data_IF_924212853612
#
_entry.id   IF_924212853612
#
_cell.length_a   1.000
_cell.length_b   1.000
_cell.length_c   1.000
_cell.angle_alpha   90.00
_cell.angle_beta   90.00
_cell.angle_gamma   90.00
#
_symmetry.space_group_name_H-M   'P 1'
#
loop_
_entity.id
_entity.type
_entity.pdbx_description
1 polymer ?
#
# COMPACT_ATOMS: atom_id res chain seq x y z
N UNK A 1 -26.31 -11.15 2.00
CA UNK A 1 -25.42 -12.11 2.50
C UNK A 1 -25.02 -11.73 3.25
N UNK A 2 -24.93 -12.24 4.75
CA UNK A 2 -23.38 -11.89 5.57
C UNK A 2 -22.26 -12.21 5.14
N UNK A 3 -21.40 -12.10 4.79
CA UNK A 3 -20.13 -12.26 5.11
C UNK A 3 -19.27 -12.83 6.26
N UNK A 4 -18.98 -14.32 6.35
CA UNK A 4 -18.58 -14.41 7.98
C UNK A 4 -17.00 -13.60 8.34
N UNK A 5 -17.30 -13.25 9.80
CA UNK A 5 -15.38 -12.33 10.14
C UNK A 5 -14.87 -13.55 10.14
N UNK A 6 -13.77 -13.55 9.65
CA UNK A 6 -12.73 -14.17 10.32
C UNK A 6 -11.16 -13.46 10.86
N UNK A 7 -10.66 -14.46 11.79
CA UNK A 7 -9.52 -14.22 12.20
C UNK A 7 -8.43 -14.85 11.74
N UNK A 8 -7.00 -13.98 11.50
CA UNK A 8 -5.50 -14.44 11.68
C UNK A 8 -5.42 -16.01 12.25
N UNK A 9 -6.06 -16.77 12.73
CA UNK A 9 -6.06 -18.08 13.16
C UNK A 9 -6.95 -19.03 12.91
N UNK A 10 -7.78 -18.37 12.13
CA UNK A 10 -8.48 -19.11 10.26
C UNK A 10 -7.60 -19.57 9.44
N UNK A 11 -6.95 -18.13 9.17
CA UNK A 11 -5.56 -18.09 7.79
C UNK A 11 -4.64 -19.03 8.28
N UNK A 12 -4.12 -18.76 9.47
CA UNK A 12 -2.44 -19.31 10.07
C UNK A 12 -3.08 -20.80 9.83
N UNK A 13 -4.28 -21.42 9.59
CA UNK A 13 -4.10 -22.78 10.21
C UNK A 13 -4.01 -23.02 8.58
N UNK A 14 -4.13 -22.53 7.71
CA UNK A 14 -4.29 -23.18 6.25
C UNK A 14 -3.76 -22.82 5.51
N UNK A 15 -2.98 -21.72 5.65
CA UNK A 15 -1.63 -21.04 5.44
C UNK A 15 -0.45 -21.23 5.51
N UNK A 16 0.59 -20.71 5.04
CA UNK A 16 2.30 -20.97 6.23
C UNK A 16 2.79 -19.38 5.74
N UNK A 17 2.56 -19.12 7.04
CA UNK A 17 3.23 -17.92 7.84
C UNK A 17 4.62 -17.96 8.00
N UNK A 18 5.25 -17.05 7.76
CA UNK A 18 6.59 -16.48 7.86
C UNK A 18 6.62 -14.90 8.78
N UNK A 19 7.06 -14.75 10.03
CA UNK A 19 7.15 -13.78 10.98
C UNK A 19 8.42 -12.94 11.05
N UNK A 20 8.47 -11.67 10.84
CA UNK A 20 9.58 -11.09 11.40
C UNK A 20 10.68 -11.20 9.68
N UNK A 21 9.65 -11.11 9.04
CA UNK A 21 10.29 -11.31 7.32
C UNK A 21 11.17 -10.10 6.80
N UNK A 22 11.13 -9.08 7.76
CA UNK A 22 11.99 -8.14 7.18
C UNK A 22 12.39 -7.15 8.03
N UNK A 23 13.67 -6.67 7.93
CA UNK A 23 14.62 -5.65 8.91
C UNK A 23 14.82 -4.10 8.80
N UNK A 24 14.22 -3.13 9.62
CA UNK A 24 13.71 -2.41 8.94
C UNK A 24 14.36 -1.23 10.49
N UNK A 25 15.29 -0.20 10.18
CA UNK A 25 16.09 0.54 11.25
C UNK A 25 16.40 -0.17 12.60
N UNK A 26 16.83 -1.76 12.14
CA UNK A 26 16.77 -2.48 12.92
C UNK A 26 16.01 -3.56 14.20
N UNK A 27 14.88 -3.07 13.82
CA UNK A 27 13.65 -3.66 14.26
C UNK A 27 12.96 -4.80 13.35
N UNK A 28 12.81 -6.04 13.78
CA UNK A 28 12.08 -6.93 12.90
C UNK A 28 10.47 -6.56 12.95
N UNK A 29 10.22 -6.26 11.41
CA UNK A 29 8.96 -6.23 10.70
C UNK A 29 8.42 -7.81 9.93
N UNK A 30 7.60 -7.74 9.86
CA UNK A 30 6.83 -8.33 8.63
C UNK A 30 5.76 -9.80 9.30
N UNK A 31 4.91 -10.17 8.41
CA UNK A 31 4.09 -11.27 8.40
C UNK A 31 3.90 -11.38 7.23
N UNK A 32 4.74 -12.82 6.47
CA UNK A 32 4.27 -13.18 4.79
C UNK A 32 3.36 -14.33 5.32
N UNK A 33 2.19 -14.15 4.49
CA UNK A 33 1.23 -15.54 4.40
C UNK A 33 1.50 -16.00 3.01
N UNK A 34 2.11 -16.55 2.77
CA UNK A 34 1.80 -17.79 1.64
C UNK A 34 0.66 -18.88 1.60
N UNK A 35 -0.35 -18.30 0.33
CA UNK A 35 -1.83 -18.84 0.30
C UNK A 35 -2.16 -19.90 -0.61
N UNK A 36 -2.36 -21.08 -0.25
CA UNK A 36 -2.57 -21.95 -1.22
C UNK A 36 -3.09 -21.82 -2.39
N UNK A 37 -2.90 -21.88 -3.97
CA UNK A 37 -3.56 -21.85 -4.83
C UNK A 37 -5.34 -22.36 -4.97
N UNK A 38 -5.02 -23.00 -4.26
CA UNK A 38 -6.57 -24.18 -4.01
C UNK A 38 -7.54 -23.37 -3.26
N UNK A 39 -7.32 -22.18 -2.60
CA UNK A 39 -8.03 -21.31 -1.81
C UNK A 39 -8.09 -19.70 -1.94
N UNK A 40 -7.55 -19.61 -2.74
CA UNK A 40 -7.42 -18.17 -3.68
C UNK A 40 -9.46 -17.80 -3.85
N UNK A 41 -9.62 -18.75 -4.66
CA UNK A 41 -11.46 -18.36 -4.83
C UNK A 41 -12.13 -18.77 -3.36
N UNK A 42 -12.11 -18.71 -2.17
CA UNK A 42 -12.79 -19.24 -1.00
C UNK A 42 -12.57 -18.00 -0.20
N UNK A 43 -13.70 -17.95 0.81
CA UNK A 43 -13.31 -17.13 1.93
C UNK A 43 -12.40 -17.97 2.97
N UNK A 44 -11.91 -17.03 3.36
CA UNK A 44 -11.34 -15.18 3.47
C UNK A 44 -10.61 -14.61 1.63
N UNK A 45 -9.79 -15.86 2.09
CA UNK A 45 -9.14 -15.59 0.33
C UNK A 45 -9.17 -14.40 -1.07
N UNK A 46 -10.39 -14.95 -0.94
CA UNK A 46 -10.99 -14.14 -2.12
C UNK A 46 -11.71 -12.34 -1.53
N UNK A 47 -11.87 -12.25 -0.01
CA UNK A 47 -12.17 -11.03 0.70
C UNK A 47 -12.08 -9.93 -0.29
N UNK A 48 -12.42 -8.84 0.54
CA UNK A 48 -11.53 -7.37 -0.05
C UNK A 48 -10.83 -6.66 0.71
N UNK A 49 -10.29 -6.25 0.03
CA UNK A 49 -9.01 -5.63 1.29
C UNK A 49 -9.39 -4.70 2.59
N UNK A 50 -10.54 -4.45 2.41
CA UNK A 50 -11.18 -3.57 3.56
C UNK A 50 -11.30 -4.73 4.79
N UNK A 51 -11.67 -5.91 4.32
CA UNK A 51 -12.09 -6.97 5.08
C UNK A 51 -10.99 -7.29 5.88
N UNK A 52 -9.64 -7.29 5.21
CA UNK A 52 -8.46 -7.79 5.40
C UNK A 52 -8.08 -6.85 6.83
N UNK A 53 -8.09 -5.10 6.09
CA UNK A 53 -7.81 -3.86 7.45
C UNK A 53 -8.83 -4.39 8.45
N UNK A 54 -9.82 -4.96 8.49
CA UNK A 54 -10.81 -4.37 9.87
C UNK A 54 -10.33 -5.96 10.48
N UNK A 55 -10.10 -7.22 10.33
CA UNK A 55 -9.95 -8.34 10.82
C UNK A 55 -8.38 -8.79 11.15
N UNK A 56 -7.23 -7.99 10.43
CA UNK A 56 -6.24 -8.17 10.77
C UNK A 56 -5.48 -6.96 11.86
N UNK A 57 -6.09 -6.34 12.39
CA UNK A 57 -5.75 -5.03 12.93
C UNK A 57 -5.08 -5.40 13.97
N UNK A 58 -4.85 -6.68 14.69
CA UNK A 58 -3.72 -6.60 15.62
C UNK A 58 -2.23 -6.94 15.04
N UNK A 59 -2.67 -7.91 13.74
CA UNK A 59 -1.70 -8.01 13.21
C UNK A 59 -0.59 -7.24 12.31
N UNK A 60 -1.72 -6.41 12.16
CA UNK A 60 -1.07 -5.13 11.42
C UNK A 60 -0.27 -4.39 12.16
N UNK A 61 -0.61 -4.25 13.04
CA UNK A 61 0.10 -3.27 14.58
C UNK A 61 0.88 -4.25 14.93
N UNK A 62 1.09 -5.38 15.37
CA UNK A 62 2.00 -5.99 15.82
C UNK A 62 3.09 -6.40 15.22
N UNK A 63 3.40 -6.58 13.47
CA UNK A 63 4.24 -6.87 12.77
C UNK A 63 4.49 -5.66 11.93
N UNK A 64 3.60 -4.40 11.29
CA UNK A 64 3.79 -3.07 10.79
C UNK A 64 3.40 -3.47 9.34
N UNK A 65 3.89 -5.15 8.47
CA UNK A 65 3.63 -5.09 7.32
C UNK A 65 3.01 -6.53 7.20
N UNK A 66 2.19 -6.73 6.46
CA UNK A 66 1.41 -8.09 6.34
C UNK A 66 1.59 -8.22 4.29
N UNK A 67 2.45 -9.44 4.07
CA UNK A 67 2.24 -9.23 2.92
C UNK A 67 1.54 -10.55 2.55
N UNK A 68 0.57 -10.94 1.42
CA UNK A 68 0.04 -12.08 0.90
C UNK A 68 0.62 -12.29 -0.28
N UNK A 69 1.75 -13.11 -0.92
CA UNK A 69 2.35 -12.75 -2.14
C UNK A 69 1.73 -14.15 -2.97
N UNK A 70 1.26 -13.49 -4.05
CA UNK A 70 0.66 -14.13 -5.32
C UNK A 70 -1.13 -14.09 -4.92
N UNK A 71 -1.45 -13.89 -3.74
CA UNK A 71 -3.41 -13.54 -3.42
C UNK A 71 -4.08 -12.66 -4.67
N UNK A 72 -4.97 -13.35 -5.20
CA UNK A 72 -5.49 -12.51 -6.63
C UNK A 72 -6.36 -11.28 -6.36
N UNK A 73 -6.14 -10.46 -7.10
CA UNK A 73 -6.76 -8.75 -6.65
C UNK A 73 -7.78 -8.89 -6.46
N UNK A 74 -8.66 -8.49 -5.43
CA UNK A 74 -10.24 -8.57 -5.42
C UNK A 74 -10.03 -6.60 -5.57
N UNK A 75 -10.63 -6.25 -6.49
CA UNK A 75 -10.63 -4.47 -6.86
C UNK A 75 -12.09 -3.71 -6.06
N UNK A 76 -12.66 -4.83 -5.51
CA UNK A 76 -13.69 -3.75 -4.90
C UNK A 76 -13.40 -2.87 -3.62
N UNK A 77 -14.14 -1.26 -4.47
CA UNK A 77 -14.29 -0.62 -3.54
C UNK A 77 -12.86 -0.08 -3.68
N UNK A 78 -11.75 -0.12 -4.26
CA UNK A 78 -10.28 0.59 -4.16
C UNK A 78 -10.44 1.80 -4.70
N UNK A 79 -9.66 2.58 -3.56
CA UNK A 79 -9.64 4.37 -3.57
C UNK A 79 -8.53 5.02 -5.04
N UNK A 80 -7.60 4.37 -4.94
CA UNK A 80 -6.84 4.53 -6.09
C UNK A 80 -5.96 3.26 -6.97
N UNK A 81 -6.65 3.30 -8.49
CA UNK A 81 -5.83 2.59 -9.12
C UNK A 81 -4.43 3.34 -9.68
N UNK A 82 -3.43 3.12 -8.98
CA UNK A 82 -2.23 3.79 -9.04
C UNK A 82 -1.24 3.43 -10.57
N UNK A 83 -1.52 4.14 -11.40
CA UNK A 83 -1.05 4.13 -12.90
C UNK A 83 0.16 4.47 -13.06
N UNK A 84 0.77 4.32 -14.17
CA UNK A 84 1.89 5.16 -14.94
C UNK A 84 1.36 6.55 -14.66
N UNK A 85 2.05 7.43 -14.05
CA UNK A 85 1.97 9.06 -14.05
C UNK A 85 0.93 9.50 -15.02
N UNK A 86 1.94 9.09 -16.44
CA UNK A 86 1.13 9.75 -17.56
C UNK A 86 -0.03 9.23 -17.92
N UNK A 87 -0.45 8.32 -17.54
CA UNK A 87 -1.97 7.47 -17.46
C UNK A 87 -3.07 8.70 -16.90
N UNK A 88 -2.23 9.35 -15.52
CA UNK A 88 -3.19 10.15 -15.43
C UNK A 88 -2.91 11.90 -15.40
N UNK A 89 -2.42 11.73 -16.59
CA UNK A 89 -2.47 13.61 -17.14
C UNK A 89 -3.50 14.12 -17.37
N UNK A 90 -4.94 13.50 -16.99
CA UNK A 90 -5.84 13.97 -16.83
C UNK A 90 -6.26 15.11 -15.18
N UNK A 91 -5.46 14.25 -14.54
CA UNK A 91 -5.04 15.05 -12.86
C UNK A 91 -4.42 16.02 -12.55
N UNK A 92 -4.76 17.29 -11.81
CA UNK A 92 -3.51 17.74 -11.86
C UNK A 92 -2.71 17.91 -10.03
N UNK A 93 -3.31 16.34 -9.79
CA UNK A 93 -2.70 16.22 -8.47
C UNK A 93 -1.40 15.07 -8.33
N UNK A 94 -0.44 15.51 -8.41
CA UNK A 94 1.23 15.55 -7.76
C UNK A 94 0.80 13.82 -7.25
N UNK A 95 0.19 13.43 -6.30
CA UNK A 95 0.05 12.03 -5.99
C UNK A 95 0.04 11.41 -7.21
N UNK A 96 -0.61 11.89 -7.96
CA UNK A 96 -0.83 10.67 -9.24
C UNK A 96 0.22 10.64 -10.66
N UNK A 97 0.52 12.06 -10.60
CA UNK A 97 1.30 12.62 -12.14
C UNK A 97 2.99 12.55 -11.88
N UNK A 98 3.77 12.24 -10.08
CA UNK A 98 4.86 12.59 -10.32
C UNK A 98 5.41 11.22 -10.32
N UNK A 99 6.57 11.00 -10.82
CA UNK A 99 7.29 9.72 -10.78
C UNK A 99 7.74 9.29 -9.47
N UNK A 100 8.02 10.30 -8.52
CA UNK A 100 8.60 9.59 -7.20
C UNK A 100 7.43 10.71 -6.94
N UNK A 101 6.79 10.07 -5.21
CA UNK A 101 6.00 10.89 -4.04
C UNK A 101 7.16 11.05 -3.03
N UNK A 102 7.05 12.16 -2.43
CA UNK A 102 7.67 12.00 -0.89
C UNK A 102 7.37 11.42 0.17
N UNK A 103 7.49 10.87 1.09
CA UNK A 103 7.66 10.31 2.42
C UNK A 103 6.39 10.53 3.09
N UNK A 104 5.02 9.75 2.59
CA UNK A 104 4.18 9.95 3.58
C UNK A 104 3.61 9.19 4.27
N UNK A 105 2.64 9.88 5.73
CA UNK A 105 1.44 8.48 5.64
C UNK A 105 0.50 9.44 5.76
N UNK A 106 -0.69 8.03 4.90
CA UNK A 106 -1.86 8.43 4.72
C UNK A 106 -2.82 9.78 5.57
N UNK A 107 -3.19 10.33 5.16
CA UNK A 107 -4.18 11.72 6.12
C UNK A 107 -5.32 10.79 6.39
N UNK A 108 -6.53 10.53 7.65
CA UNK A 108 -5.33 10.19 8.97
C UNK A 108 -4.89 9.02 8.84
N UNK A 109 -3.43 8.83 9.65
CA UNK A 109 -2.59 7.43 9.46
C UNK A 109 -3.18 6.57 10.26
N UNK A 110 -3.88 5.90 9.23
CA UNK A 110 -4.87 4.20 9.20
C UNK A 110 -4.02 3.47 8.11
N UNK A 111 -3.71 1.98 8.79
CA UNK A 111 -3.44 0.65 7.62
C UNK A 111 -4.07 1.09 6.41
N UNK A 112 -3.35 0.65 5.64
CA UNK A 112 -3.15 0.58 4.16
C UNK A 112 -3.17 -0.58 3.26
N UNK A 113 -3.57 -1.00 2.55
CA UNK A 113 -3.50 -1.91 1.64
C UNK A 113 -3.09 -1.47 -0.09
N UNK A 114 -1.87 -2.39 -0.41
CA UNK A 114 -2.11 -2.24 -1.58
C UNK A 114 -2.06 -3.57 -2.19
N UNK A 115 -2.93 -3.76 -3.49
CA UNK A 115 -3.15 -5.01 -4.24
C UNK A 115 -2.24 -4.95 -5.91
N UNK A 116 -1.54 -5.62 -5.91
CA UNK A 116 -1.12 -6.11 -7.35
C UNK A 116 -1.61 -7.04 -7.92
N UNK A 117 -2.38 -7.23 -9.06
CA UNK A 117 -2.51 -8.65 -10.03
C UNK A 117 -1.35 -9.26 -10.63
N UNK A 118 -0.16 -8.25 -10.86
CA UNK A 118 0.44 -8.44 -11.77
C UNK A 118 1.63 -7.77 -11.34
N UNK A 119 3.31 -8.19 -11.72
CA UNK A 119 4.10 -7.81 -11.07
C UNK A 119 4.19 -6.12 -12.01
N UNK A 120 5.12 -5.62 -11.29
CA UNK A 120 5.46 -4.34 -11.43
C UNK A 120 7.35 -4.10 -11.99
N UNK A 121 7.04 -3.27 -13.03
CA UNK A 121 8.50 -3.46 -13.73
C UNK A 121 8.89 -1.67 -13.49
N UNK A 122 8.46 -0.99 -13.16
CA UNK A 122 8.58 0.40 -13.14
C UNK A 122 8.64 1.19 -12.00
N UNK A 123 7.81 0.86 -11.12
CA UNK A 123 7.73 1.12 -9.61
C UNK A 123 7.64 0.40 -8.63
N UNK A 124 7.64 0.80 -7.70
CA UNK A 124 7.87 0.37 -6.19
C UNK A 124 7.10 0.95 -4.96
N UNK A 125 6.73 0.37 -4.10
CA UNK A 125 6.30 1.26 -3.15
C UNK A 125 7.99 1.12 -1.77
N UNK A 126 8.32 2.13 -2.03
CA UNK A 126 9.62 2.59 -1.04
C UNK A 126 9.07 2.76 0.93
N UNK A 127 9.00 2.08 1.50
CA UNK A 127 8.72 1.29 3.25
C UNK A 127 10.10 2.17 4.05
N UNK A 128 9.76 2.87 5.07
CA UNK A 128 10.93 3.44 5.60
C UNK A 128 9.98 3.59 7.06
N UNK A 129 10.96 3.64 7.74
CA UNK A 129 10.74 4.48 9.39
C UNK A 129 10.81 5.93 9.45
N UNK A 130 10.26 6.22 10.55
CA UNK A 130 9.94 7.93 10.79
C UNK A 130 11.38 8.31 10.77
N UNK A 131 12.77 7.94 11.04
CA UNK A 131 13.85 9.01 11.31
C UNK A 131 14.21 8.90 9.82
N UNK A 132 14.34 7.79 8.29
CA UNK A 132 14.87 7.75 7.47
C UNK A 132 13.79 8.89 6.81
N UNK A 133 12.26 8.93 7.14
CA UNK A 133 11.66 10.18 6.42
C UNK A 133 11.98 11.74 6.94
N UNK A 134 12.43 11.87 7.89
CA UNK A 134 12.97 13.42 8.76
C UNK A 134 13.93 13.47 7.91
N UNK A 135 15.07 12.41 7.63
CA UNK A 135 16.27 12.89 6.99
C UNK A 135 16.00 13.38 5.84
N UNK A 136 15.00 12.62 5.07
CA UNK A 136 14.73 13.31 3.31
C UNK A 136 14.26 14.07 3.73
N UNK A 137 13.25 15.17 4.79
CA UNK A 137 12.75 16.07 4.74
C UNK A 137 13.67 17.18 4.59
N UNK A 138 14.28 16.76 5.94
CA UNK A 138 15.86 17.92 6.05
C UNK A 138 17.06 18.31 4.77
N UNK A 139 17.09 17.08 4.22
CA UNK A 139 18.01 17.45 2.95
C UNK A 139 17.39 17.81 1.67
N UNK A 140 15.51 17.95 2.06
CA UNK A 140 14.79 19.10 1.26
C UNK A 140 14.74 20.36 1.45
N UNK A 141 14.87 20.42 2.55
CA UNK A 141 15.16 21.96 2.99
C UNK A 141 16.47 22.40 3.21
N UNK A 142 17.07 21.48 3.53
CA UNK A 142 18.37 21.95 2.46
C UNK A 142 18.52 22.16 1.26
N UNK A 143 18.48 21.96 -0.06
CA UNK A 143 18.35 21.38 -1.14
C UNK A 143 16.97 21.77 -1.88
N UNK A 144 16.66 23.04 -1.37
CA UNK A 144 15.51 23.04 -2.16
C UNK A 144 15.14 23.21 -3.95
N UNK A 145 16.09 23.43 -4.64
CA UNK A 145 16.19 23.05 -5.74
C UNK A 145 16.19 21.74 -6.01
N UNK A 146 16.41 20.80 -5.16
CA UNK A 146 16.64 19.41 -5.89
C UNK A 146 15.21 19.16 -6.04
N UNK A 147 14.48 18.09 -7.03
CA UNK A 147 13.27 17.83 -7.26
C UNK A 147 13.15 16.53 -6.54
N UNK A 148 12.29 15.94 -6.19
CA UNK A 148 11.48 14.84 -5.35
C UNK A 148 12.42 13.36 -6.44
N UNK A 149 12.98 13.55 -7.40
CA UNK A 149 13.23 12.50 -8.64
C UNK A 149 14.44 12.45 -8.24
N UNK A 150 15.33 13.39 -7.80
CA UNK A 150 16.42 13.58 -8.37
C UNK A 150 16.71 13.22 -6.73
N UNK A 151 16.16 13.81 -5.75
CA UNK A 151 16.07 12.73 -3.45
C UNK A 151 16.44 11.48 -4.09
N UNK A 152 15.28 11.19 -4.74
CA UNK A 152 15.18 9.53 -4.71
C UNK A 152 16.33 8.60 -5.44
N UNK A 153 17.19 9.28 -6.33
CA UNK A 153 18.00 8.59 -7.16
C UNK A 153 19.12 8.76 -6.09
N UNK A 154 19.14 9.53 -5.21
CA UNK A 154 20.66 9.42 -3.88
C UNK A 154 20.24 8.47 -2.54
N UNK A 155 18.69 8.47 -2.40
CA UNK A 155 18.57 8.23 -1.15
C UNK A 155 17.89 6.63 -1.48
N UNK A 156 17.37 5.94 -1.97
CA UNK A 156 16.36 4.84 -2.09
C UNK A 156 17.78 3.79 -1.81
N UNK A 157 18.51 3.45 -2.94
CA UNK A 157 19.45 2.54 -2.73
C UNK A 157 19.70 2.80 -1.56
N UNK A 158 20.91 3.60 -1.23
CA UNK A 158 21.18 4.03 0.49
C UNK A 158 20.56 3.35 1.32
N UNK A 159 19.64 3.64 1.31
CA UNK A 159 18.44 2.95 2.61
C UNK A 159 17.83 1.73 2.45
N UNK A 160 18.44 1.24 1.28
CA UNK A 160 17.88 -0.31 1.32
C UNK A 160 19.28 -0.72 1.69
N UNK A 161 20.56 -0.11 1.51
CA UNK A 161 21.97 -0.51 2.02
C UNK A 161 22.00 -0.35 3.57
N UNK A 162 21.20 0.61 4.38
CA UNK A 162 21.56 0.52 5.84
C UNK A 162 20.84 0.00 6.20
N UNK A 163 19.63 -0.34 5.78
CA UNK A 163 18.63 -1.11 6.05
C UNK A 163 17.57 -0.08 7.09
N UNK A 164 17.47 1.43 6.48
CA UNK A 164 16.53 2.13 6.95
C UNK A 164 15.45 1.83 5.94
N UNK A 165 15.61 1.39 4.74
CA UNK A 165 14.31 1.70 3.96
C UNK A 165 14.04 0.10 3.11
N UNK A 166 12.60 -0.05 2.71
CA UNK A 166 12.80 -1.47 1.86
C UNK A 166 12.17 -1.22 0.93
N UNK A 167 12.34 -1.52 -0.18
CA UNK A 167 11.74 -1.73 -1.56
C UNK A 167 10.20 -3.07 -1.68
N UNK A 168 8.98 -2.79 -1.76
CA UNK A 168 8.10 -3.31 -1.43
C UNK A 168 7.13 -3.21 -2.78
N UNK A 169 5.83 -4.31 -3.05
CA UNK A 169 4.84 -4.22 -4.22
C UNK A 169 5.46 -4.11 -5.41
N UNK A 170 6.22 -5.18 -5.36
CA UNK A 170 6.32 -5.41 -7.11
C UNK A 170 6.09 -6.83 -7.46
N UNK A 171 5.78 -7.59 -7.01
CA UNK A 171 5.20 -8.97 -6.87
C UNK A 171 3.28 -8.87 -6.62
N UNK A 172 2.54 -9.89 -7.43
CA UNK A 172 1.72 -9.80 -7.17
C UNK A 172 1.48 -10.18 -5.56
N UNK A 173 -0.12 -9.81 -5.39
CA UNK A 173 -0.38 -10.08 -4.05
C UNK A 173 -1.12 -8.91 -3.27
N UNK A 174 -1.73 -8.94 -2.10
CA UNK A 174 -1.81 -7.75 -0.90
C UNK A 174 -0.92 -7.36 -0.23
N UNK A 175 -0.29 -6.25 0.14
CA UNK A 175 0.57 -5.63 0.80
C UNK A 175 -0.06 -4.77 1.89
N UNK A 176 -0.11 -4.83 3.10
CA UNK A 176 -0.89 -4.24 3.96
C UNK A 176 0.06 -3.73 4.60
N UNK A 177 0.07 -2.24 4.90
CA UNK A 177 1.11 -1.65 5.62
C UNK A 177 0.34 -0.38 6.71
N UNK A 178 0.99 -0.39 7.76
CA UNK A 178 0.60 0.44 9.08
C UNK A 178 1.06 1.63 8.95
N UNK A 179 0.83 2.18 8.38
CA UNK A 179 1.29 3.45 8.32
C UNK A 179 0.67 4.72 9.60
N UNK A 180 0.17 3.89 10.46
CA UNK A 180 -0.33 4.73 11.68
C UNK A 180 0.85 5.21 12.83
N UNK A 181 0.24 5.85 13.31
CA UNK A 181 1.24 6.58 14.87
C UNK A 181 1.51 5.34 15.60
N UNK A 182 1.32 3.60 15.35
CA UNK A 182 1.60 2.92 15.71
C UNK A 182 3.36 2.58 16.03
N UNK A 183 3.36 1.89 14.35
CA UNK A 183 4.49 1.65 13.69
C UNK A 183 5.41 2.56 13.24
N UNK A 184 4.61 4.05 12.55
CA UNK A 184 5.55 5.01 12.30
C UNK A 184 6.08 5.00 10.95
N UNK A 185 4.92 3.92 10.07
CA UNK A 185 6.05 3.52 8.77
C UNK A 185 5.65 4.88 7.87
N UNK A 186 6.69 5.18 7.25
CA UNK A 186 5.94 5.81 6.15
C UNK A 186 6.40 5.91 4.61
N UNK A 187 5.74 5.33 3.10
CA UNK A 187 5.84 5.20 2.33
C UNK A 187 5.57 6.27 1.08
N UNK A 188 6.27 5.80 0.05
CA UNK A 188 6.12 6.59 -1.34
C UNK A 188 6.30 5.99 -2.38
N UNK A 189 5.63 6.39 -3.38
CA UNK A 189 5.87 5.61 -4.96
C UNK A 189 7.52 5.86 -5.51
N UNK A 190 8.27 5.00 -5.45
CA UNK A 190 9.33 5.32 -6.46
C UNK A 190 9.73 4.87 -7.68
N UNK A 191 10.45 5.33 -8.41
CA UNK A 191 10.74 5.03 -9.76
C UNK A 191 11.96 3.88 -10.03
N UNK A 192 12.24 3.25 -10.07
CA UNK A 192 13.15 1.93 -10.53
C UNK A 192 14.25 2.54 -11.82
N UNK A 193 13.59 3.43 -12.72
CA UNK A 193 14.39 4.14 -13.83
C UNK A 193 15.11 5.06 -13.88
N UNK A 194 16.50 4.95 -14.35
CA UNK A 194 17.06 5.88 -14.88
C UNK A 194 16.37 6.65 -15.68
N UNK A 195 16.59 7.88 -15.61
CA UNK A 195 16.08 9.01 -16.64
C UNK A 195 15.62 8.56 -17.86
N UNK A 196 16.17 7.95 -18.80
CA UNK A 196 16.50 7.23 -20.25
C UNK A 196 14.85 6.32 -20.67
N UNK A 197 13.87 6.29 -20.57
CA UNK A 197 13.21 4.76 -20.41
C UNK A 197 11.41 5.24 -20.48
N UNK A 198 10.99 6.49 -20.42
CA UNK A 198 9.93 6.83 -20.57
C UNK A 198 8.86 6.46 -21.10
N UNK A 199 8.96 5.63 -22.14
CA UNK A 199 8.00 4.95 -23.53
C UNK A 199 7.30 4.29 -23.07
N UNK A 200 8.14 3.45 -22.32
CA UNK A 200 7.92 1.68 -22.35
C UNK A 200 6.84 1.95 -20.57
N UNK A 201 6.96 3.19 -19.66
CA UNK A 201 6.18 3.48 -18.76
C UNK A 201 5.08 2.86 -18.49
N UNK A 202 4.00 3.60 -19.69
CA UNK A 202 2.95 3.16 -19.62
C UNK A 202 2.49 2.05 -19.60
N UNK A 203 3.27 0.92 -19.75
CA UNK A 203 2.72 -0.65 -19.95
C UNK A 203 2.94 -1.14 -18.17
N UNK A 204 3.13 -0.28 -17.40
CA UNK A 204 3.93 -0.76 -16.04
C UNK A 204 1.77 -1.29 -15.41
N UNK A 205 2.23 -2.14 -14.44
CA UNK A 205 0.93 -3.24 -13.86
C UNK A 205 0.13 -1.72 -12.78
N UNK A 206 -1.56 -1.92 -12.78
CA UNK A 206 -1.80 -0.74 -11.79
C UNK A 206 -1.43 -1.32 -10.35
N UNK A 207 -1.10 -0.23 -9.67
CA UNK A 207 -1.36 -0.61 -8.15
C UNK A 207 -2.52 -0.24 -7.42
N UNK A 208 -3.32 -1.12 -7.14
CA UNK A 208 -4.50 -0.58 -6.51
C UNK A 208 -4.36 -0.76 -4.95
N UNK A 209 -4.87 0.63 -4.81
CA UNK A 209 -4.52 1.21 -3.20
C UNK A 209 -6.32 1.13 -2.00
N UNK A 210 -6.00 1.38 -1.24
CA UNK A 210 -6.96 0.85 0.03
C UNK A 210 -6.83 1.57 1.16
N UNK A 211 -7.71 2.18 1.38
CA UNK A 211 -7.50 3.37 2.65
C UNK A 211 -9.16 3.46 3.32
N UNK A 212 -9.15 3.34 4.45
CA UNK A 212 -10.84 3.39 4.95
C UNK A 212 -11.46 4.29 4.68
N UNK A 213 -10.15 5.54 5.29
CA UNK A 213 -11.26 7.06 5.47
C UNK A 213 -11.10 7.55 3.81
N UNK A 214 -10.08 7.17 2.98
CA UNK A 214 -9.99 6.94 1.26
C UNK A 214 -11.11 6.23 1.23
N UNK A 215 -11.68 5.66 1.35
CA UNK A 215 -13.05 4.49 0.58
C UNK A 215 -14.16 5.25 1.17
N UNK A 216 -14.39 6.38 2.82
CA UNK A 216 -15.43 6.84 2.93
C UNK A 216 -15.79 8.63 2.92
N UNK A 217 -14.50 8.94 2.35
CA UNK A 217 -14.44 10.70 1.96
C UNK A 217 -14.09 10.90 0.16
N UNK A 218 -12.67 9.89 -0.38
CA UNK A 218 -12.33 10.45 -1.47
C UNK A 218 -12.04 9.42 -2.89
N UNK A 219 -12.75 8.17 -2.42
CA UNK A 219 -13.28 7.51 -3.42
C UNK A 219 -13.01 7.60 -4.72
N UNK A 220 -14.12 8.74 -5.35
CA UNK A 220 -13.98 9.64 -6.73
C UNK A 220 -13.51 10.81 -6.57
N UNK A 221 -12.26 11.19 -5.66
CA UNK A 221 -11.60 12.13 -5.67
C UNK A 221 -10.66 11.80 -6.25
N UNK A 222 -10.14 10.85 -5.53
CA UNK A 222 -8.15 10.59 -6.02
C UNK A 222 -8.23 9.88 -7.22
N UNK A 223 -8.97 9.38 -7.82
CA UNK A 223 -9.71 9.06 -9.53
C UNK A 223 -10.71 9.22 -10.24
N UNK A 224 -10.92 10.61 -10.42
CA UNK A 224 -12.46 10.66 -11.21
C UNK A 224 -12.44 9.88 -12.65
N UNK A 225 -11.37 9.02 -12.86
CA UNK A 225 -11.81 7.91 -14.02
C UNK A 225 -11.72 6.62 -13.85
N UNK A 226 -11.69 6.18 -12.42
CA UNK A 226 -11.88 4.68 -11.81
C UNK A 226 -13.29 4.11 -12.57
N UNK A 227 -14.50 5.05 -12.50
CA UNK A 227 -15.38 4.43 -13.03
C UNK A 227 -16.19 3.76 -11.97
N UNK A 228 -17.76 2.88 -12.16
CA UNK A 228 -18.62 2.30 -10.97
C UNK A 228 -18.29 0.80 -10.87
N UNK A 229 -17.73 0.13 -11.99
CA UNK A 229 -17.24 -1.48 -12.33
C UNK A 229 -17.55 -1.85 -10.91
N UNK A 230 -16.39 -1.51 -10.06
CA UNK A 230 -15.76 -2.12 -8.83
C UNK A 230 -16.52 -1.37 -7.69
N UNK A 231 -17.83 -0.85 -7.66
CA UNK A 231 -18.23 -0.04 -6.57
C UNK A 231 -19.16 -1.38 -5.55
N UNK A 232 -19.20 -1.20 -4.77
CA UNK A 232 -19.69 -2.17 -3.18
C UNK A 232 -20.53 -0.91 -2.60
N UNK A 233 -21.72 -0.52 -3.09
CA UNK A 233 -22.51 0.22 -1.58
C UNK A 233 -22.51 -0.69 0.02
N UNK A 234 -22.87 -1.89 -0.18
CA UNK A 234 -23.06 -2.76 1.38
C UNK A 234 -21.64 -2.88 1.53
N UNK A 235 -19.84 -3.20 0.77
CA UNK A 235 -19.28 -2.80 1.20
C UNK A 235 -19.20 -1.87 1.95
N UNK A 236 -19.35 -0.77 1.32
CA UNK A 236 -18.32 0.59 1.76
C UNK A 236 -19.70 0.79 3.46
N UNK A 237 -20.24 0.46 3.47
CA UNK A 237 -21.98 0.64 4.39
C UNK A 237 -21.39 -0.17 5.68
N UNK A 238 -20.02 -1.56 5.45
CA UNK A 238 -19.45 -2.21 6.37
C UNK A 238 -18.62 -1.41 6.75
N UNK A 239 -17.58 -1.01 6.31
CA UNK A 239 -16.59 -0.22 6.86
C UNK A 239 -16.88 1.25 7.56
N UNK A 240 -17.99 2.14 7.26
CA UNK A 240 -18.99 2.40 7.59
C UNK A 240 -18.77 2.34 8.99
N UNK A 241 -19.34 1.72 9.20
CA UNK A 241 -20.01 0.68 10.32
C UNK A 241 -18.50 0.39 11.29
N UNK A 242 -17.96 -0.46 10.73
CA UNK A 242 -16.34 -1.02 11.42
C UNK A 242 -16.03 0.65 12.23
N UNK A 243 -15.94 1.20 11.51
CA UNK A 243 -15.00 2.72 11.71
C UNK A 243 -15.88 3.53 12.47
N UNK A 244 -17.27 3.70 13.02
CA UNK A 244 -17.65 4.35 13.73
C UNK A 244 -17.68 3.04 15.27
N UNK A 245 -17.64 2.34 14.88
CA UNK A 245 -17.94 1.45 16.24
C UNK A 245 -16.33 0.77 16.88
N UNK A 246 -15.22 1.22 16.21
CA UNK A 246 -13.61 1.72 16.33
C UNK A 246 -13.43 3.26 16.80
N UNK A 247 -14.74 4.02 16.85
CA UNK A 247 -14.35 5.30 17.04
C UNK A 247 -12.97 5.88 16.40
N UNK A 248 -12.60 5.65 14.71
CA UNK A 248 -11.64 5.80 13.87
C UNK A 248 -11.88 7.03 13.32
N UNK A 249 -11.19 8.32 13.02
CA UNK A 249 -12.07 9.36 12.85
C UNK A 249 -11.56 9.60 11.53
N UNK A 250 -12.31 9.91 10.31
CA UNK A 250 -12.21 10.46 9.10
C UNK A 250 -11.69 12.22 8.83
#
# INVERSE_FOLDING_TARGET
MYRPAFSFDDIAAECTVTTGCYRLDGRLLGLRIAVPEALHGCHPFNASAYDFLQQLRKEIFEWGIIEFPGLPLNPTNYTLAQRAPQQHAYSSNPYLTDFCQRPHQDTPPYPTAFWLAAPRRYFATWVMGHTMAERFYQLQGQQPQLSVDALHEQWVARSLEEGSGLLLNRQPGLLILDNSHHNRLYHARTSLLSAQQAADVCSDTPMYAFNEVGLLHYIDQMDSRRGDEHRDAQARQRVAEFMAREGLQG
#
